data_IF_628267272742
#
_entry.id   IF_628267272742
#
_cell.length_a   1.000
_cell.length_b   1.000
_cell.length_c   1.000
_cell.angle_alpha   90.00
_cell.angle_beta   90.00
_cell.angle_gamma   90.00
#
_symmetry.space_group_name_H-M   'P 1'
#
loop_
_entity.id
_entity.type
_entity.pdbx_description
1 polymer ?
#
# COMPACT_ATOMS: atom_id res chain seq x y z
N UNK A 1 21.96 -20.55 9.02
CA UNK A 1 23.73 -19.74 8.63
C UNK A 1 24.20 -18.84 9.97
N UNK A 2 25.56 -19.63 10.14
CA UNK A 2 26.17 -18.95 11.15
C UNK A 2 26.42 -17.28 10.69
N UNK A 3 26.73 -16.45 11.50
CA UNK A 3 26.37 -14.83 10.84
C UNK A 3 28.28 -14.97 11.39
N UNK A 4 29.04 -14.31 10.33
CA UNK A 4 30.42 -13.73 10.65
C UNK A 4 30.75 -12.53 10.88
N UNK A 5 31.52 -11.85 12.04
CA UNK A 5 31.91 -10.79 12.27
C UNK A 5 33.42 -10.98 11.80
N UNK A 6 33.88 -9.58 11.43
CA UNK A 6 35.38 -9.19 11.48
C UNK A 6 35.91 -8.23 12.74
N UNK A 7 36.78 -8.48 13.21
CA UNK A 7 37.38 -7.92 13.95
C UNK A 7 39.08 -7.95 13.83
N UNK A 8 39.77 -6.72 13.28
CA UNK A 8 40.92 -6.26 12.98
C UNK A 8 41.19 -7.25 11.55
N UNK A 9 40.00 -7.52 10.24
CA UNK A 9 40.33 -8.44 9.01
C UNK A 9 40.48 -9.79 10.07
N UNK A 10 39.94 -10.54 10.60
CA UNK A 10 39.59 -11.25 10.79
C UNK A 10 38.08 -11.96 11.04
N UNK A 11 37.87 -12.79 10.52
CA UNK A 11 35.96 -13.36 9.91
C UNK A 11 35.99 -14.18 11.17
N UNK A 12 34.90 -13.89 12.65
CA UNK A 12 34.57 -14.63 13.27
C UNK A 12 33.14 -15.48 12.92
N UNK A 13 33.09 -16.78 13.66
CA UNK A 13 31.41 -16.92 13.57
C UNK A 13 30.62 -16.81 14.96
N UNK A 14 30.15 -16.34 14.45
CA UNK A 14 28.41 -15.87 15.90
C UNK A 14 27.68 -16.63 15.90
N UNK A 15 27.73 -17.32 16.86
CA UNK A 15 26.78 -18.75 17.47
C UNK A 15 26.44 -18.12 19.17
N UNK A 16 25.04 -18.18 19.26
CA UNK A 16 24.42 -17.99 20.45
C UNK A 16 24.84 -17.28 21.51
N UNK A 17 24.78 -15.39 20.99
CA UNK A 17 25.23 -14.64 21.83
C UNK A 17 26.80 -14.66 22.58
N UNK A 18 27.84 -15.20 22.25
CA UNK A 18 28.73 -15.23 22.49
C UNK A 18 29.90 -15.59 21.41
N UNK A 19 31.33 -14.72 21.16
CA UNK A 19 31.83 -14.91 20.16
C UNK A 19 33.42 -15.34 21.10
N UNK A 20 34.56 -16.41 20.54
CA UNK A 20 35.42 -16.60 20.80
C UNK A 20 36.73 -15.94 19.62
N UNK A 21 37.49 -15.04 20.36
CA UNK A 21 38.42 -14.68 19.52
C UNK A 21 40.02 -15.11 20.32
N UNK A 22 40.60 -15.43 19.45
CA UNK A 22 41.82 -16.17 20.61
C UNK A 22 42.06 -16.93 22.06
N UNK A 23 40.42 -17.49 21.99
CA UNK A 23 40.47 -18.54 22.98
C UNK A 23 39.37 -17.27 24.10
N UNK A 24 39.46 -16.14 23.68
CA UNK A 24 38.66 -15.08 24.96
C UNK A 24 36.88 -15.25 24.27
N UNK A 25 36.37 -15.13 25.73
CA UNK A 25 34.92 -15.13 25.44
C UNK A 25 34.63 -13.72 25.68
N UNK A 26 34.17 -13.36 24.62
CA UNK A 26 33.49 -12.00 24.65
C UNK A 26 31.69 -12.27 24.07
N UNK A 27 31.35 -11.39 25.18
CA UNK A 27 29.35 -11.36 25.57
C UNK A 27 28.85 -10.23 24.34
N UNK A 28 28.11 -10.69 24.19
CA UNK A 28 27.36 -9.87 22.87
C UNK A 28 26.09 -9.10 23.66
N UNK A 29 25.97 -7.71 23.84
CA UNK A 29 24.52 -7.36 24.57
C UNK A 29 24.64 -5.90 23.54
N UNK A 30 23.08 -5.66 23.14
CA UNK A 30 22.91 -4.09 22.39
C UNK A 30 23.78 -4.02 21.35
N UNK A 31 23.93 -4.60 20.08
CA UNK A 31 25.28 -4.38 19.31
C UNK A 31 26.31 -4.18 19.89
N UNK A 32 26.47 -4.34 20.85
CA UNK A 32 27.90 -4.00 21.07
C UNK A 32 29.04 -5.24 21.73
N UNK A 33 30.42 -5.22 21.42
CA UNK A 33 31.02 -6.03 22.11
C UNK A 33 32.16 -5.64 22.77
N UNK A 34 32.22 -6.02 24.10
CA UNK A 34 33.44 -5.23 24.82
C UNK A 34 34.90 -6.08 25.12
N UNK A 35 35.97 -5.84 24.34
CA UNK A 35 37.25 -6.22 23.98
C UNK A 35 38.04 -5.11 25.64
N UNK A 36 38.84 -6.33 26.15
CA UNK A 36 39.59 -5.60 27.09
C UNK A 36 38.93 -4.51 28.05
N UNK A 37 37.74 -4.39 28.35
CA UNK A 37 37.11 -3.65 29.21
C UNK A 37 36.70 -2.39 28.39
N UNK A 38 36.67 -2.12 26.48
CA UNK A 38 36.28 -1.08 25.58
C UNK A 38 35.00 -1.49 25.40
N UNK A 39 34.32 -0.62 25.05
CA UNK A 39 32.88 -1.21 24.15
C UNK A 39 33.26 -0.94 22.79
N UNK A 40 32.73 -1.61 21.94
CA UNK A 40 32.81 -1.53 20.48
C UNK A 40 31.73 -1.63 19.70
N UNK A 41 31.01 -0.31 18.82
CA UNK A 41 29.68 -0.85 17.90
C UNK A 41 30.00 -1.91 17.38
N UNK A 42 28.94 -3.06 17.14
CA UNK A 42 28.98 -4.42 16.49
C UNK A 42 28.18 -3.62 14.96
N UNK A 43 28.46 -3.13 14.17
CA UNK A 43 27.52 -2.69 13.13
C UNK A 43 27.24 -4.11 12.24
N UNK A 44 26.23 -4.48 12.11
CA UNK A 44 26.43 -5.77 11.77
C UNK A 44 25.39 -5.30 10.09
N UNK A 45 26.01 -4.96 9.07
CA UNK A 45 25.69 -4.92 7.89
C UNK A 45 25.58 -6.41 7.30
N UNK A 46 24.34 -6.62 7.39
CA UNK A 46 23.57 -7.62 7.08
C UNK A 46 23.55 -7.56 5.70
N UNK A 47 24.27 -8.19 4.73
CA UNK A 47 24.32 -7.42 3.70
C UNK A 47 22.72 -7.91 2.82
N UNK A 48 22.48 -6.86 1.85
CA UNK A 48 20.75 -6.53 1.53
C UNK A 48 20.62 -7.74 0.48
N UNK A 49 19.57 -8.66 0.89
CA UNK A 49 19.33 -9.41 0.12
C UNK A 49 18.31 -9.35 -1.38
N UNK A 50 18.70 -9.06 -2.39
CA UNK A 50 17.37 -9.17 -3.37
C UNK A 50 17.05 -10.09 -3.79
N UNK A 51 15.50 -10.40 -3.71
CA UNK A 51 14.80 -11.43 -4.29
C UNK A 51 14.18 -10.89 -5.48
N UNK A 52 14.40 -11.47 -6.66
CA UNK A 52 13.63 -11.44 -7.76
C UNK A 52 12.29 -12.06 -7.63
N UNK A 53 11.08 -11.95 -7.64
CA UNK A 53 10.14 -12.94 -7.18
C UNK A 53 9.61 -13.86 -8.76
N UNK A 54 9.43 -12.83 -9.17
CA UNK A 54 9.19 -12.80 -10.68
C UNK A 54 9.64 -12.18 -11.70
N UNK A 55 10.07 -12.70 -13.29
CA UNK A 55 10.97 -11.80 -14.08
C UNK A 55 10.20 -11.41 -15.37
N UNK A 56 10.19 -10.64 -15.71
CA UNK A 56 9.93 -10.67 -17.25
C UNK A 56 10.33 -9.33 -17.90
N UNK A 57 9.27 -8.28 -18.39
CA UNK A 57 9.41 -7.17 -19.31
C UNK A 57 9.24 -6.31 -18.11
N UNK A 58 9.82 -5.02 -18.71
CA UNK A 58 10.14 -3.86 -18.37
C UNK A 58 8.74 -3.13 -17.00
N UNK A 59 7.52 -3.85 -17.24
CA UNK A 59 6.13 -3.32 -16.35
C UNK A 59 6.39 -4.21 -14.95
N UNK A 60 6.79 -5.31 -14.29
CA UNK A 60 6.77 -6.29 -14.03
C UNK A 60 6.85 -5.67 -12.59
N UNK A 61 5.69 -5.35 -11.74
CA UNK A 61 5.83 -4.42 -9.95
C UNK A 61 5.41 -5.04 -8.88
N UNK A 62 5.94 -4.96 -7.80
CA UNK A 62 5.74 -5.08 -6.64
C UNK A 62 5.30 -3.57 -6.25
N UNK A 63 3.48 -3.61 -5.85
CA UNK A 63 2.95 -2.55 -5.34
C UNK A 63 2.65 -2.41 -3.77
N UNK A 64 2.40 -3.57 -3.08
CA UNK A 64 2.23 -4.10 -1.64
C UNK A 64 3.12 -4.93 -1.15
N UNK A 65 2.89 -4.75 0.48
CA UNK A 65 3.54 -5.79 1.57
C UNK A 65 3.01 -6.11 2.66
N UNK A 66 2.76 -7.22 2.64
CA UNK A 66 2.66 -7.29 4.34
C UNK A 66 2.73 -8.46 4.95
N UNK A 67 2.89 -8.57 6.14
CA UNK A 67 2.98 -9.82 7.32
C UNK A 67 1.75 -10.09 7.99
N UNK A 68 1.11 -11.30 7.49
CA UNK A 68 -0.14 -11.49 8.99
C UNK A 68 0.23 -12.86 8.85
N UNK A 69 -0.67 -13.34 9.84
CA UNK A 69 -1.16 -14.84 9.96
C UNK A 69 -0.05 -15.88 9.91
N UNK A 70 1.19 -15.59 10.24
CA UNK A 70 2.74 -16.09 9.48
C UNK A 70 2.84 -16.61 8.27
N UNK A 71 2.49 -15.19 7.62
CA UNK A 71 3.20 -15.20 6.09
C UNK A 71 3.46 -13.29 6.01
N UNK A 72 4.61 -13.53 4.85
CA UNK A 72 5.02 -12.83 4.02
C UNK A 72 4.29 -12.41 2.92
N UNK A 73 3.37 -11.69 2.36
CA UNK A 73 3.01 -12.03 1.00
C UNK A 73 2.85 -10.17 0.07
N UNK A 74 3.27 -10.52 -0.96
CA UNK A 74 3.53 -9.55 -1.75
C UNK A 74 2.14 -9.92 -2.87
N UNK A 75 1.96 -8.41 -3.28
CA UNK A 75 0.93 -8.20 -4.78
C UNK A 75 1.67 -7.17 -5.31
N UNK A 76 0.53 -7.50 -7.40
CA UNK A 76 1.52 -6.85 -8.14
C UNK A 76 1.02 -7.26 -9.13
N UNK A 77 1.83 -6.82 -10.33
CA UNK A 77 1.56 -7.43 -11.47
C UNK A 77 2.51 -7.96 -12.45
N UNK A 78 2.35 -8.88 -12.97
CA UNK A 78 3.27 -10.09 -14.17
C UNK A 78 2.57 -9.91 -15.38
N UNK A 79 3.87 -9.56 -16.33
CA UNK A 79 3.47 -9.34 -17.68
C UNK A 79 4.12 -10.86 -18.57
N UNK A 80 2.96 -11.37 -18.78
CA UNK A 80 3.37 -12.32 -20.23
C UNK A 80 3.25 -12.30 -21.42
N UNK A 81 4.69 -11.40 -22.04
CA UNK A 81 4.55 -11.20 -23.48
C UNK A 81 4.79 -12.24 -24.31
N UNK A 82 4.97 -13.47 -24.08
CA UNK A 82 4.98 -14.81 -24.73
C UNK A 82 3.26 -15.00 -24.74
N UNK A 83 2.34 -14.61 -24.34
CA UNK A 83 1.05 -15.10 -24.26
C UNK A 83 0.01 -13.73 -24.37
N UNK A 84 1.10 -12.76 -24.18
CA UNK A 84 0.46 -11.44 -24.67
C UNK A 84 -1.25 -11.09 -22.95
N UNK A 85 -0.71 -11.68 -21.69
CA UNK A 85 -1.57 -11.71 -20.68
C UNK A 85 -0.56 -10.54 -20.07
N UNK A 86 -1.43 -9.66 -18.78
CA UNK A 86 -1.16 -9.28 -17.93
C UNK A 86 -1.93 -10.26 -17.05
N UNK A 87 -0.89 -10.21 -15.50
CA UNK A 87 -2.07 -10.91 -13.87
C UNK A 87 -1.94 -10.24 -13.15
N UNK A 88 -3.03 -10.10 -12.43
CA UNK A 88 -2.80 -9.17 -11.03
C UNK A 88 -1.96 -11.11 -10.22
N UNK A 89 -1.31 -10.45 -9.62
CA UNK A 89 -0.36 -11.70 -8.91
C UNK A 89 0.09 -11.81 -7.62
N UNK A 90 -0.03 -12.34 -6.77
CA UNK A 90 0.62 -12.58 -5.59
C UNK A 90 1.44 -13.48 -5.37
N UNK A 91 2.83 -13.15 -4.07
CA UNK A 91 3.66 -14.19 -3.92
C UNK A 91 3.57 -14.13 -2.41
N UNK A 92 4.05 -15.40 -1.80
CA UNK A 92 4.06 -15.54 -0.23
C UNK A 92 4.50 -16.75 0.39
N UNK A 93 5.31 -16.27 1.52
CA UNK A 93 6.33 -17.53 2.11
C UNK A 93 6.18 -17.39 3.52
N UNK A 94 6.54 -18.11 4.23
CA UNK A 94 6.49 -17.80 5.93
C UNK A 94 7.85 -17.52 6.03
N UNK A 95 8.98 -17.29 5.58
CA UNK A 95 10.31 -16.44 5.73
C UNK A 95 10.58 -15.84 4.26
N UNK A 96 11.14 -14.71 5.14
CA UNK A 96 11.81 -13.76 3.99
C UNK A 96 13.03 -14.50 2.91
N UNK A 97 13.58 -15.45 3.28
CA UNK A 97 14.36 -16.30 2.91
C UNK A 97 14.07 -17.38 2.23
N UNK A 98 12.99 -17.90 2.25
CA UNK A 98 12.48 -19.36 2.24
C UNK A 98 11.90 -19.05 0.51
N UNK A 99 11.48 -20.35 0.20
CA UNK A 99 10.80 -20.43 -1.10
C UNK A 99 9.24 -19.68 -0.97
N UNK A 100 9.28 -18.83 -1.92
CA UNK A 100 7.80 -17.92 -2.29
C UNK A 100 6.94 -18.79 -3.27
N UNK A 101 5.30 -18.44 -2.82
CA UNK A 101 4.83 -19.51 -4.18
C UNK A 101 4.14 -18.55 -4.33
N UNK A 102 3.96 -18.32 -5.68
CA UNK A 102 3.34 -17.71 -6.70
C UNK A 102 2.09 -17.68 -7.06
N UNK A 103 1.13 -16.69 -7.27
CA UNK A 103 -0.40 -16.71 -7.64
C UNK A 103 -0.85 -16.14 -8.58
N UNK A 104 -1.59 -16.68 -9.73
CA UNK A 104 -2.31 -15.09 -10.55
C UNK A 104 -3.71 -15.58 -9.70
N UNK A 105 -4.10 -14.21 -9.54
CA UNK A 105 -5.46 -14.22 -9.28
C UNK A 105 -6.34 -13.91 -10.00
N UNK A 106 -6.27 -12.77 -11.09
CA UNK A 106 -7.14 -12.43 -12.44
C UNK A 106 -5.79 -12.27 -13.50
N UNK A 107 -6.34 -12.44 -14.63
CA UNK A 107 -5.90 -11.59 -15.87
C UNK A 107 -6.51 -11.36 -17.28
N UNK A 108 -6.11 -10.77 -18.08
CA UNK A 108 -7.03 -10.43 -19.23
C UNK A 108 -5.83 -10.36 -20.60
N UNK A 109 -6.49 -10.63 -21.54
CA UNK A 109 -5.51 -10.23 -22.79
C UNK A 109 -5.33 -8.87 -22.98
N UNK A 110 -3.56 -8.75 -23.25
CA UNK A 110 -3.28 -7.53 -23.42
C UNK A 110 -3.49 -7.01 -24.95
N UNK A 111 -4.64 -6.57 -25.05
CA UNK A 111 -4.99 -6.27 -26.14
C UNK A 111 -4.57 -4.72 -26.87
N UNK A 112 -4.19 -5.21 -27.48
CA UNK A 112 -3.53 -3.98 -28.60
C UNK A 112 -3.73 -2.10 -27.89
N UNK A 113 -3.97 -1.97 -27.01
CA UNK A 113 -4.24 -0.31 -26.67
C UNK A 113 -3.11 0.00 -25.80
N UNK A 114 -2.32 1.22 -26.59
CA UNK A 114 -0.82 1.58 -26.50
C UNK A 114 -0.95 2.47 -24.84
N UNK A 115 -1.95 2.48 -24.05
CA UNK A 115 -2.10 3.10 -23.10
C UNK A 115 -2.85 2.39 -21.99
N UNK A 116 -1.75 1.62 -21.31
CA UNK A 116 -1.58 1.97 -19.39
C UNK A 116 -2.88 0.86 -18.68
N UNK A 117 -3.52 -0.19 -19.74
CA UNK A 117 -4.32 -1.25 -18.70
C UNK A 117 -4.12 -2.49 -18.28
N UNK A 118 -3.30 -2.51 -16.80
CA UNK A 118 -2.30 -3.75 -16.34
C UNK A 118 -3.33 -3.51 -15.43
N UNK A 119 -4.22 -5.11 -14.81
CA UNK A 119 -3.97 -5.54 -14.02
C UNK A 119 -3.09 -5.27 -13.01
N UNK A 120 -3.47 -5.01 -11.59
CA UNK A 120 -2.84 -5.58 -10.70
C UNK A 120 -3.25 -5.37 -9.51
N UNK A 121 -2.81 -5.87 -8.45
CA UNK A 121 -3.23 -5.99 -6.94
C UNK A 121 -2.86 -4.49 -6.09
N UNK A 122 -3.21 -3.67 -6.03
CA UNK A 122 -2.73 -2.44 -5.12
C UNK A 122 -2.04 -2.59 -3.71
N UNK A 123 -3.43 -3.55 -2.98
CA UNK A 123 -3.30 -3.76 -1.37
C UNK A 123 -3.54 -4.94 -0.70
N UNK A 124 -2.86 -5.72 0.34
CA UNK A 124 -3.45 -6.84 0.56
C UNK A 124 -3.46 -6.81 2.22
N UNK A 125 -4.31 -6.93 2.87
CA UNK A 125 -4.85 -7.49 4.02
C UNK A 125 -5.47 -8.67 5.08
N UNK A 126 -5.20 -8.75 5.93
CA UNK A 126 -5.33 -10.16 6.62
C UNK A 126 -6.49 -9.65 7.83
N UNK A 127 -7.57 -9.92 8.35
CA UNK A 127 -8.39 -10.19 9.15
C UNK A 127 -9.70 -11.06 8.93
N UNK A 128 -10.11 -10.78 10.22
CA UNK A 128 -10.81 -11.73 10.78
C UNK A 128 -11.20 -13.35 10.09
N UNK A 129 -9.75 -13.98 9.79
CA UNK A 129 -10.04 -15.57 9.13
C UNK A 129 -9.68 -15.28 7.64
N UNK A 130 -10.00 -14.09 6.72
CA UNK A 130 -9.58 -13.81 5.33
C UNK A 130 -8.46 -13.12 5.18
N UNK A 131 -7.97 -13.41 4.07
CA UNK A 131 -7.20 -12.80 3.02
C UNK A 131 -7.86 -11.94 2.38
N UNK A 132 -7.16 -10.47 2.10
CA UNK A 132 -8.34 -9.30 1.19
C UNK A 132 -7.30 -9.11 -0.02
N UNK A 133 -7.26 -9.28 -1.08
CA UNK A 133 -6.54 -8.03 -1.81
C UNK A 133 -7.61 -7.06 -2.60
N UNK A 134 -7.04 -5.82 -2.65
CA UNK A 134 -7.99 -4.60 -3.63
C UNK A 134 -7.19 -4.65 -5.27
N UNK A 135 -7.23 -4.25 -6.07
CA UNK A 135 -6.95 -3.83 -7.40
C UNK A 135 -7.51 -3.05 -8.49
N UNK A 136 -7.32 -3.10 -9.61
CA UNK A 136 -7.69 -3.09 -10.80
C UNK A 136 -7.97 -4.63 -11.77
N UNK A 137 -9.01 -4.32 -12.24
CA UNK A 137 -9.45 -4.83 -13.59
C UNK A 137 -9.82 -4.43 -14.72
N UNK A 138 -9.49 -4.44 -16.00
CA UNK A 138 -9.71 -3.86 -17.26
C UNK A 138 -10.22 -5.13 -17.94
N UNK A 139 -11.12 -4.92 -18.83
CA UNK A 139 -11.97 -5.85 -19.67
C UNK A 139 -12.42 -5.11 -21.12
N UNK A 140 -12.08 -4.98 -22.21
CA UNK A 140 -11.92 -4.40 -23.43
C UNK A 140 -12.14 -3.23 -23.54
N UNK A 141 -13.31 -2.53 -22.60
CA UNK A 141 -14.32 -0.71 -22.40
C UNK A 141 -14.33 -0.82 -21.31
N UNK A 142 -14.24 -1.31 -20.26
CA UNK A 142 -14.37 -1.07 -18.65
C UNK A 142 -13.38 -1.41 -18.04
N UNK A 143 -13.51 -0.48 -16.48
CA UNK A 143 -12.23 -0.61 -15.79
C UNK A 143 -13.42 -1.04 -14.43
N UNK A 144 -12.71 -2.31 -13.88
CA UNK A 144 -13.27 -2.34 -12.45
C UNK A 144 -12.96 -2.24 -11.12
N UNK A 145 -13.02 -1.24 -9.91
CA UNK A 145 -12.72 -1.82 -8.86
C UNK A 145 -12.66 -3.46 -8.28
N UNK A 146 -11.65 -3.93 -8.05
CA UNK A 146 -11.89 -5.34 -7.54
C UNK A 146 -11.38 -5.78 -6.42
N UNK A 147 -12.20 -6.81 -5.32
CA UNK A 147 -11.11 -7.45 -4.77
C UNK A 147 -11.09 -8.83 -5.29
N UNK A 148 -10.35 -9.39 -4.52
CA UNK A 148 -10.27 -11.15 -4.07
C UNK A 148 -10.24 -11.26 -3.00
N UNK A 149 -10.84 -12.87 -2.57
CA UNK A 149 -10.80 -12.90 -1.27
C UNK A 149 -10.75 -14.70 -0.86
N UNK A 150 -9.94 -15.25 0.27
CA UNK A 150 -10.08 -16.66 0.49
C UNK A 150 -9.46 -16.73 2.46
N UNK A 151 -9.98 -17.82 2.39
CA UNK A 151 -9.53 -18.09 4.17
C UNK A 151 -8.13 -18.80 4.19
N UNK A 152 -7.51 -18.92 3.22
CA UNK A 152 -6.02 -19.54 3.00
C UNK A 152 -5.16 -18.89 1.58
N UNK A 153 -3.99 -18.89 1.37
CA UNK A 153 -3.20 -18.33 0.56
C UNK A 153 -3.08 -19.00 -0.63
N UNK A 154 -3.30 -20.07 -0.21
CA UNK A 154 -3.06 -21.48 -1.25
C UNK A 154 -4.49 -22.45 -1.75
N UNK A 155 -5.71 -21.67 -1.11
CA UNK A 155 -6.91 -21.96 -1.35
C UNK A 155 -7.65 -21.00 -2.57
N UNK A 156 -9.16 -21.55 -3.14
CA UNK A 156 -9.80 -20.90 -3.75
C UNK A 156 -10.53 -19.29 -3.54
N UNK A 157 -9.39 -18.55 -4.08
CA UNK A 157 -9.87 -17.34 -4.24
C UNK A 157 -11.28 -16.60 -5.11
N UNK A 158 -11.97 -16.25 -4.08
CA UNK A 158 -13.27 -15.62 -4.51
C UNK A 158 -12.94 -14.13 -5.18
N UNK A 159 -13.67 -13.70 -7.02
CA UNK A 159 -13.24 -12.35 -7.42
C UNK A 159 -14.77 -11.53 -7.04
N UNK A 160 -14.26 -10.69 -6.54
CA UNK A 160 -15.57 -9.73 -6.64
C UNK A 160 -15.82 -8.12 -6.75
N UNK A 161 -16.39 -7.87 -7.94
CA UNK A 161 -16.14 -6.33 -8.12
C UNK A 161 -17.09 -5.32 -7.64
N UNK A 162 -16.49 -4.32 -6.89
CA UNK A 162 -17.27 -3.63 -5.83
C UNK A 162 -17.81 -2.19 -6.75
N UNK A 163 -17.21 -1.61 -7.82
CA UNK A 163 -17.48 -0.61 -8.30
C UNK A 163 -16.82 -0.79 -10.13
N UNK A 164 -17.39 -0.29 -11.02
CA UNK A 164 -16.80 -0.09 -12.34
C UNK A 164 -18.20 -0.21 -12.94
N UNK A 165 -18.30 -0.06 -14.67
CA UNK A 165 -19.53 -0.36 -15.38
C UNK A 165 -18.91 -0.54 -16.70
N UNK A 166 -19.59 -0.87 -17.28
CA UNK A 166 -18.97 -1.78 -18.93
C UNK A 166 -18.74 -0.38 -19.95
N UNK A 167 -18.66 1.25 -19.26
CA UNK A 167 -18.13 2.15 -20.65
C UNK A 167 -16.97 3.14 -19.92
N UNK A 168 -16.57 3.03 -19.00
CA UNK A 168 -15.61 3.58 -18.09
C UNK A 168 -14.59 3.04 -17.20
N UNK A 169 -14.03 4.17 -17.74
CA UNK A 169 -12.00 4.02 -17.76
C UNK A 169 -11.57 4.36 -16.02
N UNK A 170 -10.84 3.99 -15.40
CA UNK A 170 -10.02 4.08 -14.83
C UNK A 170 -11.08 4.05 -13.29
N UNK A 171 -11.51 2.67 -12.73
CA UNK A 171 -11.90 2.32 -12.12
C UNK A 171 -11.01 1.38 -10.64
N UNK A 172 -10.63 1.98 -10.06
CA UNK A 172 -9.54 1.19 -8.93
C UNK A 172 -9.76 0.85 -7.66
N UNK A 173 -9.71 -0.06 -6.95
CA UNK A 173 -9.63 -0.07 -5.45
C UNK A 173 -8.11 -0.08 -4.91
N UNK A 174 -7.92 1.11 -4.33
CA UNK A 174 -6.03 1.28 -4.06
C UNK A 174 -5.69 0.92 -2.60
N UNK A 175 -6.69 0.93 -1.37
CA UNK A 175 -6.06 0.40 -0.63
C UNK A 175 -7.32 -0.69 -0.21
N UNK A 176 -7.29 -1.85 0.84
CA UNK A 176 -7.68 -2.41 1.49
C UNK A 176 -7.28 -2.35 3.13
N UNK A 177 -8.38 -2.37 4.20
CA UNK A 177 -7.87 -2.30 5.28
C UNK A 177 -9.66 -3.43 6.33
N UNK A 178 -8.98 -4.32 7.32
CA UNK A 178 -10.00 -5.10 8.47
C UNK A 178 -9.58 -3.68 9.49
N UNK A 179 -10.18 -3.43 10.03
CA UNK A 179 -10.62 -3.17 11.41
C UNK A 179 -12.05 -2.86 11.80
N UNK A 180 -12.22 -3.13 13.17
CA UNK A 180 -13.47 -2.33 13.63
C UNK A 180 -14.49 -3.26 13.26
N UNK A 181 -14.08 -4.41 13.06
CA UNK A 181 -15.47 -5.17 12.25
C UNK A 181 -15.87 -5.51 11.07
N UNK A 182 -15.19 -4.02 10.36
CA UNK A 182 -15.20 -3.86 9.18
C UNK A 182 -14.63 -4.51 8.15
N UNK A 183 -14.30 -4.66 6.90
CA UNK A 183 -13.41 -4.79 5.74
C UNK A 183 -13.74 -2.92 4.95
N UNK A 184 -12.86 -2.32 4.80
CA UNK A 184 -13.29 -1.26 4.19
C UNK A 184 -12.02 -1.17 2.86
N UNK A 185 -12.68 -0.84 1.79
CA UNK A 185 -11.77 -0.61 0.41
C UNK A 185 -11.94 1.17 0.57
N UNK A 186 -11.11 1.43 -0.19
CA UNK A 186 -10.33 3.39 -0.79
C UNK A 186 -10.38 2.99 -2.03
N UNK A 187 -10.34 3.79 -3.11
CA UNK A 187 -10.31 3.91 -4.66
C UNK A 187 -10.81 5.04 -5.50
N UNK A 188 -10.85 5.17 -6.46
CA UNK A 188 -11.28 5.81 -7.23
C UNK A 188 -12.59 5.67 -8.38
N UNK A 189 -13.39 6.20 -8.53
CA UNK A 189 -14.53 5.43 -9.55
C UNK A 189 -14.70 7.07 -10.44
N UNK A 190 -15.05 6.72 -11.69
CA UNK A 190 -15.45 7.56 -12.57
C UNK A 190 -17.18 7.14 -13.10
N UNK A 191 -17.75 7.82 -13.05
CA UNK A 191 -19.36 7.39 -14.13
C UNK A 191 -19.13 7.91 -15.25
N UNK A 192 -18.49 8.20 -16.01
CA UNK A 192 -18.27 9.21 -17.59
C UNK A 192 -18.35 10.31 -17.31
N UNK A 193 -18.47 11.08 -16.38
CA UNK A 193 -18.68 12.73 -16.45
C UNK A 193 -17.65 12.98 -15.20
N UNK A 194 -17.23 12.20 -14.45
CA UNK A 194 -16.74 13.01 -12.87
C UNK A 194 -16.14 11.54 -12.19
N UNK A 195 -14.99 12.06 -11.82
CA UNK A 195 -14.23 11.65 -11.04
C UNK A 195 -14.65 11.17 -9.37
N UNK A 196 -14.77 10.60 -8.12
CA UNK A 196 -14.99 9.79 -7.23
C UNK A 196 -13.90 9.48 -5.99
N UNK A 197 -13.85 10.08 -5.30
CA UNK A 197 -13.06 9.09 -3.89
C UNK A 197 -14.27 8.56 -3.58
N UNK A 198 -13.97 6.68 -3.76
CA UNK A 198 -15.02 6.21 -3.22
C UNK A 198 -14.27 5.00 -2.40
N UNK A 199 -15.74 4.61 -1.39
CA UNK A 199 -14.85 3.57 -1.17
C UNK A 199 -16.15 3.11 -0.84
N UNK A 200 -15.95 1.78 -0.20
CA UNK A 200 -16.96 0.09 0.14
C UNK A 200 -16.36 -0.36 1.59
N UNK A 201 -17.70 -0.63 1.94
CA UNK A 201 -17.45 -1.79 3.11
C UNK A 201 -18.25 -2.36 3.18
N UNK A 202 -17.77 -3.83 3.85
CA UNK A 202 -18.28 -4.83 4.38
C UNK A 202 -18.23 -5.38 5.84
N UNK A 203 -19.25 -5.89 6.73
CA UNK A 203 -18.38 -7.03 7.66
C UNK A 203 -17.84 -8.31 7.18
N UNK A 204 -18.12 -9.12 5.92
CA UNK A 204 -17.68 -9.73 5.33
C UNK A 204 -17.28 -9.60 4.32
N UNK A 205 -16.10 -10.35 3.89
CA UNK A 205 -15.57 -10.15 2.40
C UNK A 205 -16.76 -10.62 0.96
N UNK A 206 -17.55 -11.63 1.73
CA UNK A 206 -18.12 -12.61 0.60
C UNK A 206 -20.29 -11.83 0.62
N UNK A 207 -20.02 -11.17 1.95
CA UNK A 207 -21.05 -10.32 2.18
C UNK A 207 -21.82 -9.25 0.91
N UNK A 208 -22.81 -8.41 1.72
CA UNK A 208 -23.15 -7.44 0.60
C UNK A 208 -22.18 -6.03 1.26
N UNK A 209 -21.79 -5.13 -0.02
CA UNK A 209 -21.06 -4.27 0.42
C UNK A 209 -21.51 -2.96 0.24
N UNK A 210 -21.50 -1.89 1.04
CA UNK A 210 -22.19 -0.59 1.28
C UNK A 210 -20.85 0.26 0.15
N UNK A 211 -21.48 1.23 -1.27
CA UNK A 211 -20.12 2.32 -1.49
C UNK A 211 -21.34 3.51 -0.92
N UNK A 212 -20.11 3.89 -0.53
CA UNK A 212 -20.43 5.32 -0.61
C UNK A 212 -19.02 6.74 -1.59
N UNK A 213 -19.51 7.46 -2.05
CA UNK A 213 -18.05 8.50 -2.13
C UNK A 213 -18.26 9.78 -1.29
N UNK A 214 -16.91 9.81 -1.19
CA UNK A 214 -16.38 10.92 0.39
C UNK A 214 -16.70 12.11 -0.76
N UNK A 215 -15.28 12.10 -1.61
CA UNK A 215 -15.62 13.59 -2.58
C UNK A 215 -15.80 13.47 -4.02
N UNK A 216 -16.08 14.03 -4.21
CA UNK A 216 -16.25 14.01 -5.93
C UNK A 216 -15.65 15.70 -6.67
N UNK A 217 -14.94 15.55 -7.84
CA UNK A 217 -14.47 16.19 -8.56
C UNK A 217 -15.34 17.12 -9.38
N UNK A 218 -15.34 18.71 -9.21
CA UNK A 218 -15.68 19.39 -9.92
C UNK A 218 -15.61 19.65 -11.70
N UNK A 219 -14.41 19.02 -12.16
CA UNK A 219 -14.00 18.98 -13.03
C UNK A 219 -13.33 17.17 -13.92
N UNK A 220 -12.68 17.39 -14.95
CA UNK A 220 -12.29 16.32 -15.36
C UNK A 220 -10.94 15.69 -15.02
N UNK A 221 -10.55 15.50 -13.98
CA UNK A 221 -9.38 15.22 -13.07
C UNK A 221 -9.41 14.56 -12.25
N UNK A 222 -8.21 13.94 -12.03
CA UNK A 222 -7.84 12.72 -11.04
C UNK A 222 -8.06 12.79 -10.09
N UNK A 223 -9.46 12.04 -8.71
CA UNK A 223 -9.64 12.18 -7.67
C UNK A 223 -10.31 11.05 -7.33
N UNK A 224 -9.38 10.67 -6.16
CA UNK A 224 -9.19 9.40 -5.48
C UNK A 224 -8.79 9.37 -3.98
N UNK A 225 -8.76 8.15 -3.35
CA UNK A 225 -8.64 7.53 -2.45
C UNK A 225 -7.50 6.42 -2.02
N UNK A 226 -6.47 7.31 -2.07
CA UNK A 226 -5.13 6.56 -2.10
C UNK A 226 -4.71 5.62 -0.38
N UNK A 227 -5.05 5.72 0.28
CA UNK A 227 -4.93 4.85 1.79
C UNK A 227 -6.00 4.72 2.99
N UNK A 228 -5.78 4.31 3.66
CA UNK A 228 -6.91 4.14 4.67
C UNK A 228 -6.66 3.60 5.84
N UNK A 229 -6.89 3.92 7.39
CA UNK A 229 -6.52 3.76 8.61
C UNK A 229 -7.48 3.89 9.22
N UNK A 230 -7.59 2.95 10.69
CA UNK A 230 -8.28 3.25 11.30
C UNK A 230 -7.21 3.29 13.22
N UNK A 231 -7.83 4.13 13.54
CA UNK A 231 -7.23 4.42 15.10
C UNK A 231 -7.84 5.10 16.22
N UNK A 232 -7.97 4.97 17.10
CA UNK A 232 -8.20 6.18 18.15
C UNK A 232 -9.95 6.34 17.86
N UNK A 233 -10.49 5.46 17.08
CA UNK A 233 -11.92 5.29 17.24
C UNK A 233 -12.14 6.02 16.06
N UNK A 234 -11.54 6.61 15.03
CA UNK A 234 -11.57 6.99 13.79
C UNK A 234 -11.25 6.42 12.58
N UNK A 235 -12.01 6.45 11.46
CA UNK A 235 -11.73 6.10 10.36
C UNK A 235 -11.22 7.12 9.39
N UNK A 236 -9.88 6.91 9.01
CA UNK A 236 -9.22 7.98 8.53
C UNK A 236 -8.82 7.37 6.54
N UNK A 237 -9.44 8.46 5.70
CA UNK A 237 -9.01 7.97 4.40
C UNK A 237 -8.14 9.45 3.67
N UNK A 238 -7.10 9.18 2.95
CA UNK A 238 -6.12 9.83 2.41
C UNK A 238 -6.80 9.85 0.88
N UNK A 239 -6.36 11.05 0.02
CA UNK A 239 -6.20 11.17 -1.13
C UNK A 239 -5.76 12.24 -1.99
N UNK A 240 -6.40 12.29 -2.97
CA UNK A 240 -6.34 13.56 -3.84
C UNK A 240 -8.22 14.22 -4.09
N UNK A 241 -8.21 15.46 -4.28
CA UNK A 241 -9.48 15.98 -4.50
C UNK A 241 -8.88 17.57 -5.82
N UNK A 242 -9.82 17.11 -6.57
CA UNK A 242 -9.59 18.36 -7.81
C UNK A 242 -10.89 18.99 -7.62
N UNK A 243 -10.68 20.42 -7.51
CA UNK A 243 -11.65 21.38 -7.57
C UNK A 243 -11.58 22.29 -9.29
N UNK A 244 -12.42 22.73 -9.69
CA UNK A 244 -12.41 23.22 -10.86
C UNK A 244 -12.83 24.70 -10.45
N UNK A 245 -13.42 25.26 -9.41
CA UNK A 245 -13.72 26.89 -9.16
C UNK A 245 -12.46 27.24 -8.91
N UNK A 246 -11.52 26.58 -8.24
CA UNK A 246 -10.02 27.33 -8.04
C UNK A 246 -8.75 26.65 -8.79
N UNK A 247 -9.10 25.89 -9.90
CA UNK A 247 -8.18 25.15 -11.42
C UNK A 247 -7.06 24.56 -10.00
N UNK A 248 -7.31 23.78 -8.91
CA UNK A 248 -6.38 23.43 -8.08
C UNK A 248 -6.26 21.40 -7.75
N UNK A 249 -5.80 20.90 -7.68
CA UNK A 249 -5.69 19.68 -6.71
C UNK A 249 -5.45 19.74 -5.27
N UNK A 250 -5.80 19.47 -4.55
CA UNK A 250 -6.01 19.52 -3.20
C UNK A 250 -5.29 18.13 -2.23
N UNK A 251 -4.75 17.76 -1.47
CA UNK A 251 -4.20 16.64 -0.51
C UNK A 251 -5.26 16.51 0.28
N UNK A 252 -6.19 15.64 0.37
CA UNK A 252 -7.61 15.72 1.39
C UNK A 252 -7.62 14.58 2.05
N UNK A 253 -7.89 14.52 3.21
CA UNK A 253 -8.33 13.69 4.32
C UNK A 253 -9.94 13.54 4.27
N UNK A 254 -10.45 12.53 4.79
CA UNK A 254 -11.67 12.33 5.15
C UNK A 254 -11.56 11.64 6.36
N UNK A 255 -12.66 12.14 7.06
CA UNK A 255 -12.59 10.82 8.91
C UNK A 255 -13.93 10.81 9.03
N UNK A 256 -14.30 10.06 9.71
CA UNK A 256 -15.24 9.53 10.23
C UNK A 256 -14.86 8.64 11.80
N UNK A 257 -16.00 8.46 12.92
CA UNK A 257 -16.14 7.59 13.76
C UNK A 257 -17.17 6.67 13.20
N UNK A 258 -18.23 6.37 12.72
CA UNK A 258 -18.62 5.68 12.05
C UNK A 258 -18.72 5.77 10.27
N UNK A 259 -18.43 4.68 9.85
CA UNK A 259 -18.79 4.34 8.60
C UNK A 259 -20.17 5.03 7.53
N UNK A 260 -21.70 4.14 8.41
CA UNK A 260 -22.48 4.72 7.73
C UNK A 260 -23.23 5.93 8.18
N UNK A 261 -22.25 7.48 8.56
CA UNK A 261 -22.18 8.62 8.76
C UNK A 261 -21.25 9.31 7.43
N UNK A 262 -22.39 10.82 7.98
CA UNK A 262 -21.47 11.73 7.68
C UNK A 262 -19.71 11.96 7.38
N UNK A 263 -18.84 11.69 6.58
CA UNK A 263 -17.61 11.83 6.52
C UNK A 263 -17.28 13.49 6.65
N UNK A 264 -16.39 13.89 7.75
CA UNK A 264 -15.34 15.09 7.40
C UNK A 264 -14.81 15.29 6.94
N UNK A 265 -14.20 15.81 6.00
CA UNK A 265 -13.13 16.43 4.82
C UNK A 265 -12.26 17.68 5.24
N UNK A 266 -11.08 16.90 5.21
CA UNK A 266 -9.94 18.43 5.32
C UNK A 266 -8.93 18.88 4.11
N UNK A 267 -8.95 19.85 3.35
CA UNK A 267 -7.67 19.97 2.49
C UNK A 267 -6.50 20.03 3.54
N UNK A 268 -5.17 19.79 3.01
CA UNK A 268 -3.96 19.54 4.31
C UNK A 268 -3.30 20.45 3.47
N UNK A 269 -3.08 20.60 2.32
CA UNK A 269 -2.31 21.65 1.04
C UNK A 269 -2.75 21.47 -0.41
N UNK A 270 -2.62 22.54 -0.98
CA UNK A 270 -2.87 22.67 -2.23
C UNK A 270 -1.50 23.77 -3.28
N UNK A 271 -1.86 22.87 -4.34
CA UNK A 271 -1.37 23.92 -5.25
C UNK A 271 -2.04 24.37 -6.53
N UNK A 272 -1.83 25.68 -6.81
CA UNK A 272 -2.48 25.81 -8.02
C UNK A 272 -2.02 25.26 -9.29
N UNK A 273 -1.46 24.69 -9.14
CA UNK A 273 -0.94 23.92 -10.46
C UNK A 273 -1.45 22.57 -10.74
N UNK A 274 -1.86 21.92 -11.78
CA UNK A 274 -2.73 21.07 -12.07
C UNK A 274 -2.22 19.39 -12.02
N UNK A 275 -0.95 19.56 -11.00
CA UNK A 275 -0.39 18.39 -10.69
C UNK A 275 -0.05 18.08 -8.85
N UNK A 276 -0.45 16.44 -8.98
CA UNK A 276 -0.45 15.39 -7.77
C UNK A 276 -0.42 16.35 -6.68
N UNK A 277 -1.15 16.99 -5.89
CA UNK A 277 -0.93 17.48 -4.27
C UNK A 277 -1.40 16.08 -4.08
N UNK A 278 -1.26 15.04 -3.41
CA UNK A 278 -1.60 13.65 -3.25
C UNK A 278 -1.04 12.97 -1.63
N UNK A 279 -2.09 12.44 -1.31
CA UNK A 279 -1.67 12.05 0.45
C UNK A 279 -2.35 10.41 -0.07
N UNK A 280 -0.54 9.27 -0.31
CA UNK A 280 -0.49 8.60 -0.45
C UNK A 280 -0.31 7.29 0.71
N UNK A 281 -0.01 8.08 1.68
CA UNK A 281 -0.17 6.95 3.35
C UNK A 281 -0.86 7.72 4.18
N UNK A 282 -0.98 6.87 5.09
CA UNK A 282 -1.78 7.41 6.72
C UNK A 282 -1.21 6.90 7.85
N UNK A 283 -0.73 6.74 8.60
CA UNK A 283 -0.69 5.51 9.77
C UNK A 283 -1.08 6.34 11.02
N UNK A 284 -1.31 6.09 12.27
CA UNK A 284 -1.40 6.53 13.59
C UNK A 284 -0.38 5.70 14.53
N UNK A 285 0.10 6.47 15.16
CA UNK A 285 1.48 6.27 16.10
C UNK A 285 2.04 7.46 16.93
N UNK A 286 1.99 6.90 18.40
CA UNK A 286 2.62 7.55 19.45
C UNK A 286 1.26 8.97 19.46
N UNK A 287 0.00 8.50 19.22
CA UNK A 287 -0.91 9.54 19.55
C UNK A 287 -0.92 10.70 18.77
N UNK A 288 -0.59 10.60 17.57
CA UNK A 288 -0.42 11.60 16.21
C UNK A 288 -0.62 10.90 15.11
N UNK A 289 -1.61 10.98 14.36
CA UNK A 289 -2.27 11.27 12.85
C UNK A 289 -0.92 11.52 12.18
N UNK A 290 -0.62 10.69 11.49
CA UNK A 290 0.77 10.98 10.22
C UNK A 290 0.04 11.10 8.52
N UNK A 291 0.15 11.57 8.03
CA UNK A 291 0.38 11.91 6.65
C UNK A 291 1.50 12.11 5.40
N UNK A 292 1.44 11.25 4.47
CA UNK A 292 2.62 11.15 3.38
C UNK A 292 2.27 11.72 2.42
N UNK A 293 2.98 12.28 1.23
CA UNK A 293 2.22 12.68 0.35
C UNK A 293 3.40 13.64 -0.68
N UNK A 294 2.66 14.05 -2.11
CA UNK A 294 3.18 14.46 -2.89
C UNK A 294 2.66 16.06 -2.69
N UNK A 295 3.27 17.33 -3.33
CA UNK A 295 3.10 18.56 -3.37
C UNK A 295 4.19 19.46 -4.37
N UNK A 296 3.22 19.57 -5.29
CA UNK A 296 4.18 20.35 -6.62
C UNK A 296 4.17 21.87 -6.69
N UNK A 297 5.24 22.47 -6.30
CA UNK A 297 5.39 23.97 -6.10
C UNK A 297 5.21 24.90 -7.51
N UNK A 298 4.17 25.30 -8.14
CA UNK A 298 4.26 26.30 -9.31
C UNK A 298 4.85 27.25 -9.56
N UNK A 299 5.55 27.66 -8.60
CA UNK A 299 6.68 28.92 -8.56
C UNK A 299 7.63 28.49 -9.37
N UNK A 300 8.17 27.25 -8.97
CA UNK A 300 9.65 26.78 -9.56
C UNK A 300 9.28 25.72 -10.37
N UNK A 301 7.84 25.00 -10.39
CA UNK A 301 7.99 23.72 -11.21
C UNK A 301 8.46 22.48 -10.38
N UNK A 302 8.91 22.13 -9.09
CA UNK A 302 9.62 21.31 -8.26
C UNK A 302 8.56 20.50 -7.39
N UNK A 303 8.64 19.11 -7.63
CA UNK A 303 7.40 18.37 -6.71
C UNK A 303 8.67 17.85 -5.33
N UNK A 304 7.89 17.98 -4.24
CA UNK A 304 8.63 18.00 -2.92
C UNK A 304 7.63 16.73 -2.32
N UNK A 305 8.68 16.05 -1.34
CA UNK A 305 7.62 14.77 -0.94
C UNK A 305 7.23 15.66 0.63
N UNK A 306 5.52 15.79 1.03
CA UNK A 306 5.84 16.48 2.54
C UNK A 306 4.72 15.40 3.15
N UNK A 307 4.97 15.83 4.78
CA UNK A 307 4.17 15.51 5.58
C UNK A 307 3.51 15.89 6.46
N UNK A 308 2.36 15.79 6.92
CA UNK A 308 1.72 16.37 8.02
C UNK A 308 1.55 15.81 9.33
N UNK A 309 1.20 16.47 10.19
CA UNK A 309 0.56 15.77 11.54
C UNK A 309 -0.46 16.07 12.51
N UNK A 310 -0.99 15.36 13.12
CA UNK A 310 -1.75 16.41 14.10
C UNK A 310 -2.43 15.00 15.15
N UNK A 311 -2.56 15.71 16.52
CA UNK A 311 -3.35 15.20 17.46
C UNK A 311 -4.64 14.24 17.41
N UNK A 312 -5.71 14.63 16.53
CA UNK A 312 -6.62 14.22 15.96
C UNK A 312 -7.06 14.37 14.35
N UNK A 313 -7.71 13.66 14.10
CA UNK A 313 -8.19 14.25 12.67
C UNK A 313 -8.74 15.77 12.09
N UNK A 314 -9.32 16.25 13.07
CA UNK A 314 -10.07 16.50 12.73
C UNK A 314 -9.58 18.47 13.48
N UNK A 315 -8.51 17.77 13.87
CA UNK A 315 -7.58 19.04 14.86
C UNK A 315 -6.33 20.07 13.82
N UNK A 316 -5.76 20.93 14.31
CA UNK A 316 -4.51 21.92 13.26
C UNK A 316 -3.43 20.46 13.33
N UNK A 317 -3.41 20.70 11.64
CA UNK A 317 -2.30 19.73 11.27
C UNK A 317 -1.07 20.51 10.96
N UNK A 318 0.04 19.97 11.63
CA UNK A 318 1.19 20.71 10.86
C UNK A 318 2.04 19.98 9.79
N UNK A 319 2.35 20.94 8.90
CA UNK A 319 2.81 20.13 7.50
C UNK A 319 4.47 20.64 7.49
N UNK A 320 5.37 19.74 7.18
CA UNK A 320 6.53 19.97 7.50
C UNK A 320 7.43 19.55 5.72
#
# INVERSE_FOLDING_TARGET
>A
MAHKTSIGGTAYDIGGGKTLVEGTSYSVKNGKVLIDGTEYDISFILPATVLDLWSGDNSNSIFCITYANGYWVVGGRYIDEGNDLCYARIAYATSLDGNWTIRDLWSSLNEEYEYYDYHHISDIAYGNGYWVVSGYYAESSADYARIAYATSLSGTWTIKDLWGDGDQWDNTAHCVIYANGYWVVGGKYYNGTRWYGEIAYATRPSGSWTTDWLWRDSGNYDTGIYCITYADGYWVVGGEYYDSGDDALYARIAYTSNLSRTWTTKDLWNSSDHRSDTIFCITYTDGYWVVGGGFNDKDNGACYARIAYATSPGGDWTIK
#
